data_IF_866070999661
#
_entry.id   IF_866070999661
#
_cell.length_a   1.000
_cell.length_b   1.000
_cell.length_c   1.000
_cell.angle_alpha   90.00
_cell.angle_beta   90.00
_cell.angle_gamma   90.00
#
_symmetry.space_group_name_H-M   'P 1'
#
loop_
_entity.id
_entity.type
_entity.pdbx_description
1 polymer ?
#
# COMPACT_ATOMS: atom_id res chain seq x y z
N UNK A 1 -4.49 15.08 -4.26
CA UNK A 1 -5.25 15.87 -3.53
C UNK A 1 -6.26 16.25 -4.50
N UNK A 2 -7.19 16.16 -3.61
CA UNK A 2 -8.73 16.60 -4.03
C UNK A 2 -9.35 17.43 -2.92
N UNK A 3 -10.60 16.93 -3.00
CA UNK A 3 -11.98 18.16 -2.07
C UNK A 3 -13.01 17.56 -2.25
N UNK A 4 -13.81 17.76 -0.44
CA UNK A 4 -15.03 16.94 -0.58
C UNK A 4 -15.12 15.46 -0.16
N UNK A 5 -16.07 15.65 0.35
CA UNK A 5 -16.73 13.74 0.55
C UNK A 5 -16.56 13.04 -0.96
N UNK A 6 -17.03 13.91 -1.95
CA UNK A 6 -17.40 12.59 -3.11
C UNK A 6 -15.91 12.28 -3.45
N UNK A 7 -14.41 12.96 -3.46
CA UNK A 7 -13.64 12.42 -3.90
C UNK A 7 -12.63 11.88 -2.69
N UNK A 8 -13.32 12.00 -1.37
CA UNK A 8 -12.89 11.10 -0.41
C UNK A 8 -13.62 9.18 -0.46
N UNK A 9 -14.90 9.71 -0.55
CA UNK A 9 -15.30 8.29 -1.23
C UNK A 9 -14.98 7.75 -2.41
N UNK A 10 -14.59 8.40 -3.26
CA UNK A 10 -13.53 7.64 -4.37
C UNK A 10 -12.62 6.89 -4.20
N UNK A 11 -11.66 8.04 -3.19
CA UNK A 11 -10.56 6.96 -2.79
C UNK A 11 -10.44 6.16 -1.98
N UNK A 12 -11.47 6.00 -1.26
CA UNK A 12 -12.03 5.04 -0.67
C UNK A 12 -12.50 3.73 -1.24
N UNK A 13 -12.92 3.93 -2.53
CA UNK A 13 -13.35 2.95 -3.73
C UNK A 13 -12.06 2.22 -4.49
N UNK A 14 -11.51 3.22 -4.58
CA UNK A 14 -9.98 2.96 -5.34
C UNK A 14 -9.41 2.18 -4.33
N UNK A 15 -8.99 2.34 -3.23
CA UNK A 15 -8.47 1.37 -2.00
C UNK A 15 -9.13 -0.04 -1.77
N UNK A 16 -10.20 0.15 -2.01
CA UNK A 16 -11.30 -0.95 -1.73
C UNK A 16 -11.08 -1.87 -3.27
N UNK A 17 -11.00 -1.42 -3.92
CA UNK A 17 -10.83 -2.22 -5.34
C UNK A 17 -9.08 -2.26 -5.74
N UNK A 18 -8.16 -1.83 -5.40
CA UNK A 18 -6.73 -2.30 -5.53
C UNK A 18 -6.46 -1.37 -6.38
N UNK A 19 -6.67 -0.54 -7.26
CA UNK A 19 -6.59 0.30 -7.92
C UNK A 19 -5.06 1.06 -8.17
N UNK A 20 -4.45 0.85 -6.88
CA UNK A 20 -3.05 1.06 -6.86
C UNK A 20 -2.07 -0.07 -7.20
N UNK A 21 -2.70 -1.02 -7.46
CA UNK A 21 -1.66 -2.32 -8.14
C UNK A 21 -2.86 -2.65 -9.74
N UNK A 22 -3.29 -1.73 -10.23
CA UNK A 22 -4.02 -2.08 -11.70
C UNK A 22 -3.01 -1.20 -12.44
N UNK A 23 -1.92 -2.23 -12.81
CA UNK A 23 -0.52 -1.95 -14.11
C UNK A 23 -0.77 -3.27 -14.36
N UNK A 24 -0.15 -3.04 -16.13
CA UNK A 24 -0.28 -4.46 -16.63
C UNK A 24 1.27 -5.72 -16.21
N UNK A 25 1.79 -5.47 -15.38
CA UNK A 25 3.10 -6.08 -14.64
C UNK A 25 2.69 -7.03 -13.41
N UNK A 26 1.79 -6.04 -12.43
CA UNK A 26 1.25 -6.61 -11.20
C UNK A 26 -0.05 -7.85 -11.61
N UNK A 27 -0.32 -8.35 -10.41
CA UNK A 27 -1.61 -9.25 -10.59
C UNK A 27 -2.16 -9.57 -9.19
N UNK A 28 -2.94 -9.44 -8.69
CA UNK A 28 -3.40 -10.31 -7.03
C UNK A 28 -3.85 -11.22 -7.39
N UNK A 29 -3.45 -12.19 -5.93
CA UNK A 29 -4.02 -13.35 -6.14
C UNK A 29 -5.52 -13.89 -5.04
N UNK A 30 -6.17 -13.60 -5.21
CA UNK A 30 -7.71 -13.54 -5.65
C UNK A 30 -7.62 -12.08 -6.03
N UNK A 31 -8.06 -11.63 -7.13
CA UNK A 31 -7.67 -11.06 -8.12
C UNK A 31 -8.58 -9.56 -7.61
N UNK A 32 -9.28 -9.65 -6.73
CA UNK A 32 -10.06 -8.90 -5.56
C UNK A 32 -9.95 -9.13 -4.01
N UNK A 33 -8.61 -9.55 -3.28
CA UNK A 33 -8.63 -9.47 -2.19
C UNK A 33 -9.77 -8.44 -1.58
N UNK A 34 -10.49 -9.21 0.14
CA UNK A 34 -11.03 -8.41 0.68
C UNK A 34 -10.08 -7.63 1.17
N UNK A 35 -10.41 -6.71 1.45
CA UNK A 35 -10.21 -5.57 2.36
C UNK A 35 -9.98 -5.52 4.17
N UNK A 36 -9.98 -6.14 4.61
CA UNK A 36 -10.04 -6.66 5.69
C UNK A 36 -8.88 -7.34 6.90
N UNK A 37 -8.26 -6.92 7.90
CA UNK A 37 -7.26 -7.42 8.66
C UNK A 37 -6.95 -8.92 8.59
N UNK A 38 -5.94 -9.26 8.45
CA UNK A 38 -5.50 -10.98 8.58
C UNK A 38 -5.66 -11.48 7.39
N UNK A 39 -6.32 -11.00 6.18
CA UNK A 39 -6.66 -11.59 4.73
C UNK A 39 -4.68 -11.77 4.54
N UNK A 40 -5.05 -12.76 3.70
CA UNK A 40 -3.54 -13.08 2.67
C UNK A 40 -3.71 -13.27 1.40
N UNK A 41 -2.92 -12.80 0.46
CA UNK A 41 -3.03 -12.91 -0.72
C UNK A 41 -1.96 -12.68 -1.47
N UNK A 42 -1.33 -13.44 -2.64
CA UNK A 42 -0.54 -13.43 -3.43
C UNK A 42 -0.23 -12.34 -4.22
N UNK A 43 0.73 -11.62 -4.65
CA UNK A 43 1.04 -10.52 -5.44
C UNK A 43 1.96 -10.88 -6.40
N UNK A 44 1.72 -11.14 -7.53
CA UNK A 44 2.46 -11.51 -8.75
C UNK A 44 2.99 -10.30 -9.65
N UNK A 45 4.30 -9.96 -9.86
CA UNK A 45 4.71 -8.81 -10.23
C UNK A 45 5.80 -9.40 -11.04
N UNK A 46 5.87 -8.83 -12.38
CA UNK A 46 6.86 -9.40 -13.94
C UNK A 46 7.73 -8.23 -13.89
N UNK A 47 9.44 -8.71 -13.83
CA UNK A 47 10.56 -8.26 -13.58
C UNK A 47 11.29 -8.74 -14.86
N UNK A 48 12.08 -7.61 -15.33
CA UNK A 48 13.16 -8.64 -16.77
C UNK A 48 12.25 -9.57 -17.17
N UNK A 49 11.30 -10.01 -17.41
CA UNK A 49 10.15 -10.91 -18.09
C UNK A 49 9.96 -12.80 -17.14
N UNK A 50 10.79 -12.09 -16.32
CA UNK A 50 9.98 -13.16 -14.51
C UNK A 50 9.37 -12.67 -13.93
N UNK A 51 8.05 -14.03 -14.11
CA UNK A 51 6.80 -13.67 -12.92
C UNK A 51 7.57 -13.67 -12.05
N UNK A 52 7.63 -13.37 -10.57
CA UNK A 52 7.73 -13.72 -8.96
C UNK A 52 6.30 -13.33 -8.12
N UNK A 53 5.92 -14.69 -7.26
CA UNK A 53 4.59 -14.07 -6.85
C UNK A 53 5.32 -14.04 -5.39
N UNK A 54 4.62 -13.11 -4.57
CA UNK A 54 4.99 -12.62 -3.13
C UNK A 54 3.48 -12.88 -2.11
N UNK A 55 3.74 -13.34 -1.42
CA UNK A 55 2.42 -13.20 -0.74
C UNK A 55 2.43 -12.40 0.47
N UNK A 56 1.26 -11.56 0.85
CA UNK A 56 1.20 -10.30 1.70
C UNK A 56 -0.20 -10.97 2.39
N UNK A 57 0.19 -9.94 3.66
CA UNK A 57 -1.34 -10.03 4.55
C UNK A 57 -1.55 -8.88 4.82
N UNK A 58 -2.56 -8.56 4.76
CA UNK A 58 -3.29 -7.57 5.51
C UNK A 58 -2.96 -7.11 7.24
N UNK A 59 -2.01 -6.51 7.66
CA UNK A 59 -1.97 -6.37 9.23
C UNK A 59 -2.78 -5.38 10.06
N UNK A 60 -3.15 -4.67 9.24
CA UNK A 60 -4.54 -3.82 9.76
C UNK A 60 -5.34 -3.11 9.11
N UNK A 61 -6.33 -2.50 9.50
CA UNK A 61 -7.54 -1.96 8.50
C UNK A 61 -7.50 -0.31 9.38
N UNK A 62 -7.74 0.66 8.56
CA UNK A 62 -8.00 2.32 9.16
C UNK A 62 -9.18 2.91 9.02
N UNK A 63 -10.34 2.76 9.65
CA UNK A 63 -11.36 3.40 9.28
C UNK A 63 -12.13 4.15 10.76
N UNK A 64 -11.39 5.22 10.91
CA UNK A 64 -11.46 6.45 11.78
C UNK A 64 -12.13 7.41 11.44
N UNK A 65 -13.32 7.87 12.23
CA UNK A 65 -14.15 9.06 11.26
C UNK A 65 -13.57 10.14 13.03
N UNK A 66 -13.87 11.32 12.75
CA UNK A 66 -14.09 12.25 13.44
C UNK A 66 -13.76 14.02 12.76
N UNK A 67 -12.39 14.68 13.08
CA UNK A 67 -11.78 15.93 12.56
C UNK A 67 -11.24 15.80 11.16
N UNK A 68 -11.00 14.35 11.31
CA UNK A 68 -10.52 13.97 10.15
C UNK A 68 -10.88 12.14 9.53
N UNK A 69 -11.43 12.33 8.56
CA UNK A 69 -12.03 10.57 8.66
C UNK A 69 -10.65 10.11 7.36
N UNK A 70 -10.36 8.84 7.94
CA UNK A 70 -9.29 7.99 7.52
C UNK A 70 -9.84 6.72 7.45
N UNK A 71 -9.12 6.52 5.87
CA UNK A 71 -9.57 5.02 5.50
C UNK A 71 -8.25 4.69 4.74
N UNK A 72 -8.05 3.30 4.90
CA UNK A 72 -6.81 2.63 4.82
C UNK A 72 -6.70 1.05 5.42
N UNK A 73 -5.13 0.82 4.75
CA UNK A 73 -4.66 -0.62 5.05
C UNK A 73 -3.25 -0.87 5.39
N UNK A 74 -2.54 -1.03 5.84
CA UNK A 74 -1.43 -1.63 5.89
C UNK A 74 -1.49 -3.30 5.55
N UNK A 75 -0.10 -3.15 4.76
CA UNK A 75 0.83 -4.90 3.87
C UNK A 75 1.73 -5.42 4.73
N UNK A 76 1.82 -6.09 5.62
CA UNK A 76 2.77 -6.73 5.68
C UNK A 76 3.27 -8.34 5.00
N UNK A 77 4.30 -8.48 4.63
CA UNK A 77 4.93 -9.91 4.27
C UNK A 77 4.28 -10.78 4.52
N UNK A 78 4.33 -11.94 4.56
CA UNK A 78 4.29 -13.02 5.10
C UNK A 78 5.54 -13.83 5.03
N UNK A 79 5.53 -14.40 6.35
CA UNK A 79 7.33 -15.35 6.58
C UNK A 79 7.48 -15.70 5.12
N UNK A 80 9.05 -15.82 4.81
CA UNK A 80 9.92 -16.05 3.63
C UNK A 80 9.72 -15.38 2.39
N UNK A 81 9.39 -13.75 2.91
CA UNK A 81 10.14 -12.85 1.58
C UNK A 81 11.33 -11.93 1.41
N UNK A 82 11.93 -11.90 0.64
CA UNK A 82 13.13 -11.44 0.62
C UNK A 82 13.32 -9.74 1.11
N UNK A 83 12.48 -8.97 1.06
CA UNK A 83 12.29 -7.90 1.93
C UNK A 83 11.12 -8.05 2.99
N UNK A 84 11.43 -8.02 3.91
CA UNK A 84 10.40 -7.36 5.39
C UNK A 84 10.03 -5.78 4.71
N UNK A 85 8.87 -5.75 4.29
CA UNK A 85 8.14 -4.29 4.19
C UNK A 85 6.79 -4.39 4.70
N UNK A 86 6.62 -3.36 5.32
CA UNK A 86 5.23 -2.70 6.10
C UNK A 86 5.11 -1.49 4.90
N UNK A 87 3.81 -1.64 4.40
CA UNK A 87 3.46 -0.55 2.94
C UNK A 87 1.74 -0.76 3.57
N UNK A 88 1.82 1.07 3.90
CA UNK A 88 0.60 1.32 4.25
C UNK A 88 0.04 1.94 3.23
N UNK A 89 -1.07 2.08 3.13
CA UNK A 89 -2.24 2.77 1.52
C UNK A 89 -3.23 3.72 2.56
N UNK A 90 -3.55 4.61 2.99
CA UNK A 90 -4.49 5.84 3.50
C UNK A 90 -4.83 6.86 2.82
N UNK A 91 -6.33 7.23 2.65
CA UNK A 91 -6.86 8.06 2.15
C UNK A 91 -7.11 8.95 3.60
N UNK A 92 -6.91 10.52 3.46
CA UNK A 92 -7.48 11.14 5.08
C UNK A 92 -8.13 12.94 4.03
N UNK A 93 -9.30 12.42 4.72
CA UNK A 93 -10.69 13.63 4.83
C UNK A 93 -10.51 14.79 5.93
N UNK A 94 -9.84 16.26 5.83
CA UNK A 94 -9.47 16.82 6.80
C UNK A 94 -10.86 17.81 6.43
N UNK A 95 -11.99 17.29 7.57
CA UNK A 95 -13.10 18.30 7.79
C UNK A 95 -12.87 19.98 7.38
N UNK A 96 -12.15 20.57 8.30
CA UNK A 96 -11.47 21.54 8.95
C UNK A 96 -11.04 22.48 7.60
N UNK A 97 -10.69 22.29 6.46
CA UNK A 97 -10.39 22.62 4.72
C UNK A 97 -10.98 21.57 3.40
N UNK A 98 -11.81 21.02 3.80
CA UNK A 98 -12.43 20.36 3.08
C UNK A 98 -10.84 19.46 2.09
N UNK A 99 -10.16 19.20 2.50
CA UNK A 99 -9.43 18.50 1.47
C UNK A 99 -8.69 17.21 1.51
N UNK A 100 -8.57 16.31 0.73
CA UNK A 100 -8.47 14.84 0.57
C UNK A 100 -7.14 14.36 0.27
N UNK A 101 -6.31 13.95 1.18
CA UNK A 101 -4.96 13.59 0.91
C UNK A 101 -4.83 12.00 0.96
N UNK A 102 -4.16 11.57 0.01
CA UNK A 102 -3.63 10.03 0.12
C UNK A 102 -2.50 9.58 0.10
N UNK A 103 -2.16 8.83 0.73
CA UNK A 103 -0.66 8.51 1.05
C UNK A 103 -0.07 7.13 0.96
N UNK A 104 1.35 6.63 0.46
CA UNK A 104 1.58 5.52 0.67
C UNK A 104 2.99 5.66 1.27
N UNK A 105 2.99 4.98 2.86
CA UNK A 105 4.47 4.93 3.66
C UNK A 105 4.85 3.44 3.59
N UNK A 106 6.09 3.18 2.77
CA UNK A 106 6.71 2.25 3.09
C UNK A 106 7.94 2.12 3.90
N UNK A 107 7.75 0.98 4.78
CA UNK A 107 8.98 0.42 6.00
C UNK A 107 9.69 -0.46 5.54
N UNK A 108 10.62 -0.42 4.79
CA UNK A 108 11.65 -1.46 4.47
C UNK A 108 12.58 -2.24 5.49
N UNK A 109 12.55 -3.49 6.25
CA UNK A 109 13.43 -3.83 7.19
C UNK A 109 14.12 -5.23 6.38
N UNK A 110 15.56 -5.11 5.89
CA UNK A 110 16.45 -6.26 5.43
C UNK A 110 16.09 -7.40 6.43
N UNK A 111 15.52 -8.71 5.89
CA UNK A 111 15.15 -9.73 6.29
C UNK A 111 16.12 -11.22 5.96
N UNK A 112 16.76 -10.56 5.33
CA UNK A 112 17.88 -11.37 4.38
C UNK A 112 19.55 -11.54 4.37
N UNK A 113 20.34 -12.08 4.21
CA UNK A 113 21.67 -12.30 4.27
C UNK A 113 22.47 -11.53 2.37
N UNK A 114 21.34 -11.83 1.89
CA UNK A 114 20.99 -11.17 0.70
C UNK A 114 21.54 -10.14 0.14
N UNK A 115 19.93 -9.05 1.21
CA UNK A 115 20.07 -7.87 0.97
C UNK A 115 21.00 -6.99 1.53
N UNK A 116 22.08 -7.80 2.52
CA UNK A 116 23.13 -6.94 2.96
C UNK A 116 24.30 -7.10 1.86
N UNK A 117 24.08 -7.77 1.07
CA UNK A 117 25.30 -7.75 0.65
C UNK A 117 25.06 -6.45 -1.20
N UNK A 118 23.90 -6.07 -0.99
CA UNK A 118 23.19 -4.89 -2.29
C UNK A 118 23.69 -3.35 -0.82
N UNK A 119 23.94 -3.54 -0.04
CA UNK A 119 24.21 -2.10 1.45
C UNK A 119 25.50 -1.92 1.83
N UNK A 120 25.87 -0.77 0.56
CA UNK A 120 27.00 0.27 1.08
C UNK A 120 26.16 1.70 0.86
N UNK A 121 25.14 1.85 0.81
CA UNK A 121 24.46 3.26 0.16
C UNK A 121 22.83 3.40 0.53
N UNK A 122 22.18 2.78 1.58
CA UNK A 122 20.54 3.19 1.52
C UNK A 122 20.72 3.68 3.21
N UNK A 123 21.34 5.28 3.60
CA UNK A 123 20.27 5.58 4.86
C UNK A 123 18.89 5.74 4.85
N UNK A 124 18.15 5.57 5.81
CA UNK A 124 16.74 5.85 5.73
C UNK A 124 16.51 6.81 4.86
N UNK A 125 15.64 6.43 3.60
CA UNK A 125 15.08 7.11 2.87
C UNK A 125 13.36 7.16 3.04
N UNK A 126 13.32 8.23 3.39
CA UNK A 126 11.54 8.36 3.65
C UNK A 126 11.08 9.17 2.77
N UNK A 127 10.83 8.16 1.50
CA UNK A 127 10.39 8.67 0.29
C UNK A 127 8.48 8.61 0.28
N UNK A 128 8.45 9.88 0.19
CA UNK A 128 7.11 10.28 0.29
C UNK A 128 6.60 10.65 -0.95
N UNK A 129 6.18 9.82 -1.78
CA UNK A 129 5.26 9.66 -3.03
C UNK A 129 4.04 10.42 -3.34
N UNK A 130 4.41 11.89 -3.63
CA UNK A 130 3.07 12.79 -3.47
C UNK A 130 2.67 12.15 -4.89
N UNK A 131 1.29 11.91 -4.68
CA UNK A 131 -0.15 11.97 -5.93
C UNK A 131 -0.19 11.40 -6.87
N UNK A 132 -0.75 10.33 -7.19
CA UNK A 132 -1.71 9.93 -8.31
C UNK A 132 -2.53 10.38 -8.52
N UNK A 133 -2.80 11.58 -9.71
CA UNK A 133 -4.05 12.29 -10.08
C UNK A 133 -5.17 11.58 -10.73
N UNK A 134 -6.49 11.49 -9.96
CA UNK A 134 -7.23 10.07 -10.16
C UNK A 134 -8.35 11.21 -11.11
#
# INVERSE_FOLDING_TARGET
MGHGAVCFERAKAGLQCWEMFSVAWVRLHPEKPVVAAETVFGISARFLFVWSTSFCRIAYTVDDKGEVDRFGFGLGAVRGHILAGEERFCGEWHHGDDTVWYHVIAFSRPNTVISLLGYPWCGISRSSSRGIRV
#
